data_IF_426936933096
#
_entry.id   IF_426936933096
#
_cell.length_a   1.000
_cell.length_b   1.000
_cell.length_c   1.000
_cell.angle_alpha   90.00
_cell.angle_beta   90.00
_cell.angle_gamma   90.00
#
_symmetry.space_group_name_H-M   'P 1'
#
loop_
_entity.id
_entity.type
_entity.pdbx_description
1 polymer ?
#
# COMPACT_ATOMS: atom_id res chain seq x y z
N UNK A 1 7.53 4.69 -5.02
CA UNK A 1 8.00 3.83 -4.46
C UNK A 1 9.65 3.80 -4.92
N UNK A 2 10.48 3.50 -4.60
CA UNK A 2 11.69 3.12 -5.09
C UNK A 2 12.05 1.81 -5.74
N UNK A 3 12.59 1.91 -6.84
CA UNK A 3 12.94 0.10 -6.46
C UNK A 3 11.98 -0.98 -6.79
N UNK A 4 10.54 -0.86 -7.34
CA UNK A 4 9.64 -1.51 -7.00
C UNK A 4 9.53 -2.36 -5.70
N UNK A 5 9.73 -1.45 -4.47
CA UNK A 5 9.30 -2.04 -2.94
C UNK A 5 7.72 -1.72 -3.05
N UNK A 6 7.38 -2.35 -2.11
CA UNK A 6 5.88 -1.96 -1.49
C UNK A 6 5.56 -1.24 -0.10
N UNK A 7 4.62 -0.55 -0.02
CA UNK A 7 4.20 0.36 0.74
C UNK A 7 2.89 -0.11 1.57
N UNK A 8 2.77 0.17 3.02
CA UNK A 8 1.70 -0.19 3.76
C UNK A 8 1.15 1.12 4.15
N UNK A 9 -0.04 1.37 4.84
CA UNK A 9 -0.71 2.24 5.23
C UNK A 9 -1.69 1.84 6.54
N UNK A 10 -1.33 2.36 7.93
CA UNK A 10 -1.58 1.72 8.97
C UNK A 10 -2.44 3.10 9.56
N UNK A 11 -3.99 2.77 9.39
CA UNK A 11 -4.68 3.63 9.47
C UNK A 11 -5.87 3.84 10.98
N UNK A 12 -6.09 4.61 11.99
CA UNK A 12 -6.94 5.07 13.08
C UNK A 12 -8.44 3.49 13.00
N UNK A 13 -8.59 3.70 12.17
CA UNK A 13 -10.13 2.53 11.78
C UNK A 13 -10.35 1.90 10.66
N UNK A 14 -11.19 1.39 10.28
CA UNK A 14 -11.44 0.14 8.87
C UNK A 14 -12.06 1.37 8.04
N UNK A 15 -12.88 2.69 8.66
CA UNK A 15 -13.16 3.39 7.99
C UNK A 15 -12.29 3.98 7.21
N UNK A 16 -11.14 4.52 8.15
CA UNK A 16 -9.82 5.42 7.82
C UNK A 16 -9.29 4.55 6.82
N UNK A 17 -8.84 3.71 6.73
CA UNK A 17 -8.10 2.72 6.02
C UNK A 17 -8.97 2.68 4.55
N UNK A 18 -9.63 2.38 4.23
CA UNK A 18 -11.05 2.23 3.28
C UNK A 18 -10.67 3.25 2.65
N UNK A 19 -10.61 4.67 3.42
CA UNK A 19 -10.94 6.09 2.87
C UNK A 19 -9.51 6.03 1.93
N UNK A 20 -8.24 5.69 3.42
CA UNK A 20 -7.35 5.91 2.51
C UNK A 20 -7.03 5.15 1.16
N UNK A 21 -7.70 3.92 0.46
CA UNK A 21 -7.31 3.34 -0.45
C UNK A 21 -8.14 4.06 -0.96
N UNK A 22 -9.09 4.85 -1.39
CA UNK A 22 -9.99 5.42 -2.45
C UNK A 22 -9.34 7.17 -2.82
N UNK A 23 -9.08 7.49 -1.71
CA UNK A 23 -8.44 9.15 -2.09
C UNK A 23 -6.72 8.61 -2.41
N UNK A 24 -6.17 7.72 -2.40
CA UNK A 24 -4.74 7.12 -2.82
C UNK A 24 -4.77 7.06 -4.78
N UNK A 25 -6.25 5.75 -4.93
CA UNK A 25 -6.49 5.58 -6.58
C UNK A 25 -7.27 7.00 -6.72
N UNK A 26 -7.44 7.93 -6.34
CA UNK A 26 -7.76 9.48 -6.82
C UNK A 26 -6.33 10.15 -7.11
N UNK A 27 -5.84 10.17 -6.26
CA UNK A 27 -4.29 10.90 -6.18
C UNK A 27 -3.48 9.91 -7.57
N UNK A 28 -3.34 8.46 -7.51
CA UNK A 28 -2.62 8.31 -8.51
C UNK A 28 -3.24 8.85 -10.17
N UNK A 29 -4.72 8.11 -10.09
CA UNK A 29 -5.65 8.79 -11.39
C UNK A 29 -4.89 10.43 -11.89
N UNK A 30 -5.51 11.46 -10.79
CA UNK A 30 -4.78 12.74 -11.25
C UNK A 30 -3.15 12.78 -11.30
N UNK A 31 -2.93 12.42 -10.40
CA UNK A 31 -1.19 12.30 -11.21
C UNK A 31 -1.15 12.03 -12.47
N UNK A 32 -1.33 10.69 -13.08
CA UNK A 32 -1.36 10.41 -14.70
C UNK A 32 -2.11 11.01 -15.50
N UNK A 33 -3.41 11.41 -15.27
CA UNK A 33 -3.72 13.04 -15.40
C UNK A 33 -2.78 14.04 -15.75
N UNK A 34 -1.93 14.41 -14.97
CA UNK A 34 -1.08 15.91 -14.61
C UNK A 34 0.24 15.25 -15.35
N UNK A 35 0.75 14.24 -15.65
CA UNK A 35 1.57 14.04 -16.28
C UNK A 35 1.18 13.66 -17.94
N UNK A 36 0.11 13.34 -18.04
CA UNK A 36 -0.13 13.00 -19.75
C UNK A 36 -0.55 14.80 -20.41
N UNK A 37 -0.60 14.92 -19.95
CA UNK A 37 -1.33 16.66 -20.07
C UNK A 37 0.26 17.65 -20.56
N UNK A 38 1.57 16.65 -20.14
CA UNK A 38 2.50 17.70 -20.26
C UNK A 38 2.88 17.21 -22.46
N UNK A 39 3.92 18.37 -22.81
CA UNK A 39 4.23 17.85 -23.52
C UNK A 39 5.18 16.89 -23.96
N UNK A 40 5.28 16.18 -24.69
CA UNK A 40 6.11 15.02 -25.16
C UNK A 40 7.42 14.99 -24.57
N UNK A 41 8.52 16.05 -24.63
CA UNK A 41 9.71 16.37 -23.98
C UNK A 41 9.68 16.30 -22.79
N UNK A 42 8.71 16.65 -21.90
CA UNK A 42 8.47 16.85 -20.58
C UNK A 42 7.92 15.96 -19.79
N UNK A 43 7.47 14.40 -20.47
CA UNK A 43 6.40 13.55 -20.15
C UNK A 43 7.23 12.34 -20.02
N UNK A 44 7.14 11.91 -19.24
CA UNK A 44 7.86 10.50 -18.10
C UNK A 44 6.69 9.46 -18.26
N UNK A 45 6.87 8.76 -20.03
CA UNK A 45 5.92 7.89 -19.97
C UNK A 45 6.47 6.20 -19.23
N UNK A 46 7.47 6.51 -18.75
CA UNK A 46 7.58 5.17 -17.31
C UNK A 46 7.17 5.22 -16.17
N UNK A 47 7.29 6.92 -15.82
CA UNK A 47 6.15 6.95 -14.52
C UNK A 47 4.68 6.77 -15.16
N UNK A 48 4.43 6.84 -15.85
CA UNK A 48 3.02 7.23 -16.13
C UNK A 48 2.56 5.44 -16.32
N UNK A 49 3.50 4.51 -16.89
CA UNK A 49 3.35 3.52 -16.82
C UNK A 49 3.54 2.54 -15.23
N UNK A 50 4.41 2.84 -14.68
CA UNK A 50 4.42 2.89 -13.40
C UNK A 50 3.02 2.95 -12.62
N UNK A 51 2.60 4.28 -12.52
CA UNK A 51 1.51 4.33 -11.79
C UNK A 51 0.10 3.73 -12.15
N UNK A 52 -0.43 3.59 -13.54
CA UNK A 52 -1.01 2.93 -14.11
C UNK A 52 -0.97 1.23 -13.85
N UNK A 53 0.22 0.69 -13.58
CA UNK A 53 0.07 -0.44 -12.86
C UNK A 53 0.36 -0.79 -11.53
N UNK A 54 0.11 0.40 -10.60
CA UNK A 54 0.35 0.46 -9.43
C UNK A 54 -1.39 0.27 -8.64
N UNK A 55 -1.94 -0.61 -7.94
CA UNK A 55 -2.80 -0.89 -7.53
C UNK A 55 -2.72 -0.65 -5.92
N UNK A 56 -3.88 -0.14 -5.06
CA UNK A 56 -4.37 -0.01 -3.98
C UNK A 56 -4.83 -0.98 -3.46
N UNK A 57 -4.73 -2.07 -2.28
CA UNK A 57 -5.82 -2.46 -1.67
C UNK A 57 -6.49 -2.54 -0.58
N UNK A 58 -7.39 -2.42 0.32
CA UNK A 58 -7.69 -2.13 1.68
C UNK A 58 -7.81 -3.81 2.06
N UNK A 59 -7.18 -4.22 2.89
CA UNK A 59 -7.28 -5.54 3.88
C UNK A 59 -8.23 -5.01 5.22
N UNK A 60 -9.29 -5.56 5.42
CA UNK A 60 -9.50 -4.83 6.38
C UNK A 60 -10.94 -6.19 7.47
N UNK A 61 -11.20 -5.86 7.84
CA UNK A 61 -12.63 -6.96 8.64
C UNK A 61 -13.56 -6.76 8.62
N UNK A 62 -14.65 -7.19 8.42
CA UNK A 62 -16.08 -6.61 8.53
C UNK A 62 -16.55 -6.29 9.51
N UNK A 63 -17.37 -4.75 9.38
CA UNK A 63 -18.09 -4.09 10.01
C UNK A 63 -19.18 -4.74 11.11
N UNK A 64 -19.85 -6.27 10.36
CA UNK A 64 -21.03 -6.98 10.72
C UNK A 64 -22.02 -6.47 9.55
N UNK A 65 -23.32 -7.06 9.77
CA UNK A 65 -24.69 -6.80 9.19
C UNK A 65 -25.09 -5.47 8.60
N UNK A 66 -24.26 -4.18 9.49
CA UNK A 66 -25.07 -2.44 8.93
C UNK A 66 -23.24 -2.13 8.22
N UNK A 67 -22.58 -2.83 7.59
CA UNK A 67 -21.59 -2.34 7.10
C UNK A 67 -21.80 -1.27 5.76
N UNK A 68 -21.00 -0.26 5.79
CA UNK A 68 -21.39 0.29 4.29
C UNK A 68 -20.80 0.16 3.53
N UNK A 69 -21.41 0.19 2.37
CA UNK A 69 -21.29 -0.98 0.71
C UNK A 69 -20.14 -0.50 0.43
N UNK A 70 -19.65 0.72 0.95
CA UNK A 70 -18.05 0.81 0.18
C UNK A 70 -17.05 -0.05 1.09
N UNK A 71 -16.81 0.04 1.89
CA UNK A 71 -16.25 -0.46 2.93
C UNK A 71 -16.41 -2.32 2.68
N UNK A 72 -17.45 -2.71 2.59
CA UNK A 72 -18.14 -4.41 1.94
C UNK A 72 -17.18 -4.47 0.45
N UNK A 73 -17.59 -3.27 -0.50
CA UNK A 73 -16.64 -3.30 -2.38
C UNK A 73 -15.34 -3.87 -1.59
N UNK A 74 -14.71 -2.65 -1.14
CA UNK A 74 -13.49 -2.69 -1.17
C UNK A 74 -12.84 -3.95 -0.65
N UNK A 75 -13.53 -4.40 0.79
CA UNK A 75 -12.94 -5.58 1.11
C UNK A 75 -13.39 -6.67 0.26
N UNK A 76 -14.10 -7.33 -0.33
CA UNK A 76 -14.60 -8.06 -1.34
C UNK A 76 -13.68 -8.09 -2.81
N UNK A 77 -13.08 -6.55 -3.06
CA UNK A 77 -12.22 -6.50 -4.13
C UNK A 77 -10.82 -6.73 -3.68
N UNK A 78 -9.89 -6.41 -2.16
CA UNK A 78 -9.10 -7.08 -1.68
C UNK A 78 -8.90 -8.73 -1.52
N UNK A 79 -10.10 -9.36 -1.69
CA UNK A 79 -10.20 -10.56 -1.31
C UNK A 79 -9.96 -11.15 -3.03
N UNK A 80 -10.81 -10.20 -3.88
CA UNK A 80 -10.65 -11.61 -5.15
C UNK A 80 -9.45 -11.01 -6.14
N UNK A 81 -8.54 -10.11 -5.49
CA UNK A 81 -7.29 -10.27 -6.00
C UNK A 81 -5.95 -10.72 -4.82
N UNK A 82 -6.73 -11.52 -3.76
CA UNK A 82 -5.79 -12.21 -2.92
C UNK A 82 -4.75 -10.94 -2.52
N UNK A 83 -5.04 -10.20 -2.00
CA UNK A 83 -4.28 -8.86 -1.87
C UNK A 83 -3.09 -9.22 -1.06
N UNK A 84 -3.39 -9.99 -0.14
CA UNK A 84 -2.73 -10.29 1.09
C UNK A 84 -1.18 -11.04 0.59
N UNK A 85 -1.75 -12.26 -0.21
CA UNK A 85 -0.67 -13.00 -0.84
C UNK A 85 0.34 -12.11 -1.99
N UNK A 86 -0.68 -11.59 -3.04
CA UNK A 86 -0.43 -10.58 -3.90
C UNK A 86 0.70 -9.81 -3.36
N UNK A 87 0.30 -9.03 -1.95
CA UNK A 87 1.43 -8.11 -2.04
C UNK A 87 2.85 -9.31 -1.48
N UNK A 88 2.98 -9.98 -1.15
CA UNK A 88 4.06 -10.23 -0.76
C UNK A 88 5.14 -10.75 -1.79
N UNK A 89 4.54 -10.92 -2.96
CA UNK A 89 5.56 -11.01 -4.35
C UNK A 89 6.17 -10.08 -4.76
N UNK A 90 7.05 -10.10 -5.30
CA UNK A 90 7.72 -8.53 -5.89
C UNK A 90 6.97 -7.89 -7.20
N UNK A 91 7.59 -6.99 -7.30
CA UNK A 91 6.85 -5.66 -7.99
C UNK A 91 7.30 -5.25 -9.41
N UNK A 92 6.67 -6.17 -9.78
CA UNK A 92 7.21 -6.13 -11.74
C UNK A 92 6.45 -5.45 -12.39
N UNK A 93 6.56 -4.17 -12.44
CA UNK A 93 6.33 -3.33 -13.56
C UNK A 93 5.98 -2.80 -14.91
N UNK A 94 7.47 -4.16 -15.18
CA UNK A 94 7.89 -4.54 -16.48
C UNK A 94 6.42 -5.48 -17.36
N UNK A 95 5.92 -5.90 -16.78
CA UNK A 95 5.00 -7.03 -16.95
C UNK A 95 3.85 -6.26 -18.11
N UNK A 96 3.88 -6.80 -19.27
CA UNK A 96 3.02 -6.53 -20.53
C UNK A 96 2.03 -7.63 -20.92
N UNK A 97 0.95 -6.95 -21.42
CA UNK A 97 -0.37 -7.94 -22.42
C UNK A 97 -1.13 -8.20 -21.02
N UNK A 98 -1.99 -9.30 -21.13
CA UNK A 98 -2.40 -9.51 -20.16
C UNK A 98 -2.03 -9.85 -18.64
N UNK A 99 -0.87 -9.82 -18.16
CA UNK A 99 -0.28 -10.17 -16.90
C UNK A 99 -0.31 -8.31 -16.48
N UNK A 100 0.02 -7.68 -17.50
CA UNK A 100 -0.66 -5.97 -16.94
C UNK A 100 -1.58 -5.46 -16.38
N UNK A 101 -2.41 -5.92 -17.18
CA UNK A 101 -4.05 -5.76 -16.76
C UNK A 101 -4.51 -6.60 -15.47
N UNK A 102 -3.86 -7.72 -14.93
CA UNK A 102 -4.07 -8.17 -13.87
C UNK A 102 -3.97 -7.24 -11.98
N UNK A 103 -5.16 -6.77 -11.93
CA UNK A 103 -5.29 -5.90 -10.75
C UNK A 103 -4.27 -6.22 -9.50
N UNK A 104 -4.23 -7.38 -9.74
CA UNK A 104 -3.92 -8.36 -8.37
C UNK A 104 -1.52 -8.42 -8.72
N UNK A 105 -1.10 -8.12 -9.96
CA UNK A 105 0.13 -7.88 -10.20
C UNK A 105 0.42 -6.99 -9.44
N UNK A 106 -0.17 -5.91 -9.93
CA UNK A 106 -0.14 -4.05 -9.55
C UNK A 106 0.12 -4.05 -8.34
N UNK A 107 -0.59 -4.63 -7.10
CA UNK A 107 -0.64 -4.52 -5.83
C UNK A 107 0.35 -3.99 -5.05
N UNK A 108 0.95 -2.49 -4.60
CA UNK A 108 1.69 -1.86 -4.84
C UNK A 108 1.23 -1.21 -3.18
N UNK A 109 0.41 -1.08 -2.70
CA UNK A 109 0.26 -0.18 -1.70
C UNK A 109 -1.20 -1.11 -0.64
N UNK A 110 -0.93 -1.25 0.46
CA UNK A 110 -1.97 -1.78 1.24
C UNK A 110 -2.54 -0.87 2.12
N UNK A 111 -3.28 -0.63 2.73
CA UNK A 111 -4.22 0.17 3.51
C UNK A 111 -4.93 -0.91 4.44
N UNK A 112 -4.75 -0.82 5.83
CA UNK A 112 -5.30 -1.78 6.76
C UNK A 112 -5.37 -1.08 8.49
N UNK A 113 -6.03 -1.34 9.05
CA UNK A 113 -6.70 -1.15 10.84
C UNK A 113 -5.59 -1.64 11.54
N UNK A 114 -6.01 -3.11 11.80
CA UNK A 114 -5.32 -3.47 13.01
C UNK A 114 -4.62 -5.15 12.08
N UNK A 115 -5.33 -5.01 11.15
CA UNK A 115 -4.28 -6.87 10.84
C UNK A 115 -3.00 -6.69 10.36
N UNK A 116 -2.48 -7.46 10.11
CA UNK A 116 -1.40 -7.49 9.28
C UNK A 116 -0.22 -6.66 9.60
N UNK A 117 -0.63 -6.05 11.46
CA UNK A 117 0.59 -5.58 11.82
C UNK A 117 1.34 -7.03 12.79
N UNK A 118 0.67 -7.51 12.59
CA UNK A 118 1.52 -9.22 13.62
C UNK A 118 1.45 -10.25 13.03
N UNK A 119 2.39 -11.10 12.69
CA UNK A 119 1.84 -12.18 12.19
C UNK A 119 2.12 -12.03 10.31
N UNK A 120 2.44 -11.01 9.85
CA UNK A 120 2.56 -10.80 8.54
C UNK A 120 4.40 -10.50 7.95
N UNK A 121 4.52 -11.88 7.26
CA UNK A 121 5.65 -11.33 7.02
C UNK A 121 5.84 -11.05 5.10
N UNK A 122 6.53 -9.74 5.22
CA UNK A 122 6.30 -9.25 3.78
C UNK A 122 7.35 -8.30 3.45
N UNK A 123 8.99 -9.30 2.94
CA UNK A 123 10.25 -8.93 3.17
C UNK A 123 10.42 -7.40 2.08
N UNK A 124 9.46 -7.75 0.99
CA UNK A 124 9.90 -6.78 -0.08
C UNK A 124 8.84 -5.01 0.78
N UNK A 125 7.80 -5.54 1.66
CA UNK A 125 7.44 -3.94 2.41
C UNK A 125 8.67 -2.89 2.48
N UNK A 126 9.22 -1.96 2.05
CA UNK A 126 9.84 -1.12 2.54
C UNK A 126 9.62 0.31 2.87
N UNK A 127 8.43 1.05 2.90
CA UNK A 127 7.46 2.06 3.60
C UNK A 127 6.82 1.37 4.37
N UNK A 128 6.12 2.22 5.22
CA UNK A 128 5.24 1.92 6.31
C UNK A 128 4.73 3.55 6.68
N UNK A 129 3.59 3.88 6.64
CA UNK A 129 2.88 5.17 7.08
C UNK A 129 2.02 4.51 8.25
N UNK A 130 2.31 5.34 9.47
CA UNK A 130 1.34 5.07 10.65
C UNK A 130 0.38 6.39 10.41
N UNK A 131 -0.84 6.52 10.30
CA UNK A 131 -1.63 7.11 10.98
C UNK A 131 -2.86 6.50 12.14
N UNK A 132 -1.95 6.11 12.99
CA UNK A 132 -2.49 5.07 14.37
C UNK A 132 -1.88 5.44 15.35
N UNK A 133 -2.21 5.13 16.77
CA UNK A 133 -1.64 5.19 17.77
C UNK A 133 -0.96 3.53 18.05
N UNK A 134 0.01 2.97 18.20
CA UNK A 134 0.69 2.31 18.41
C UNK A 134 1.07 1.94 19.88
N UNK A 135 1.36 0.74 20.76
CA UNK A 135 2.04 0.09 21.46
C UNK A 135 3.29 0.62 21.19
N UNK A 136 4.57 0.48 21.97
CA UNK A 136 5.90 0.19 22.10
C UNK A 136 5.78 -1.28 21.25
N UNK A 137 5.58 -2.46 22.21
CA UNK A 137 5.37 -3.80 21.13
C UNK A 137 4.99 -3.72 19.68
N UNK A 138 4.05 -3.37 19.37
CA UNK A 138 3.30 -2.73 17.47
C UNK A 138 4.44 -2.45 16.98
N UNK A 139 4.89 -1.24 17.73
CA UNK A 139 5.58 -0.71 16.87
C UNK A 139 7.05 -1.27 16.77
N UNK A 140 7.72 -2.07 17.67
CA UNK A 140 8.96 -2.33 17.18
C UNK A 140 8.56 -3.45 15.95
N UNK A 141 7.40 -3.90 16.34
CA UNK A 141 7.31 -5.36 15.24
C UNK A 141 7.20 -4.66 13.62
N UNK A 142 6.22 -3.09 14.42
CA UNK A 142 6.28 -2.01 12.40
C UNK A 142 7.48 -2.23 11.98
N UNK A 143 8.33 -1.61 12.68
CA UNK A 143 9.93 -1.42 12.54
C UNK A 143 10.95 -2.46 11.80
N UNK A 144 10.58 -3.53 12.92
CA UNK A 144 11.66 -5.08 12.33
C UNK A 144 10.97 -5.34 11.17
N UNK A 145 9.46 -5.07 10.05
CA UNK A 145 8.60 -5.49 9.49
C UNK A 145 9.80 -4.52 8.23
N UNK A 146 9.30 -3.25 8.33
CA UNK A 146 10.08 -2.57 7.28
C UNK A 146 11.79 -2.68 7.38
N UNK A 147 12.23 -3.14 8.16
CA UNK A 147 13.84 -3.39 8.14
C UNK A 147 13.95 -4.74 7.90
N UNK A 148 13.16 -5.67 7.78
CA UNK A 148 13.57 -7.34 6.89
C UNK A 148 14.16 -7.23 5.75
N UNK A 149 15.08 -7.91 5.36
CA UNK A 149 16.41 -8.22 4.32
C UNK A 149 15.58 -8.37 2.94
N UNK A 150 15.64 -8.08 2.33
CA UNK A 150 15.60 -8.14 1.02
C UNK A 150 16.95 -7.93 -0.02
N UNK A 151 17.13 -8.66 -0.92
CA UNK A 151 18.07 -8.74 -2.23
C UNK A 151 17.99 -7.19 -3.03
N UNK A 152 18.34 -6.00 -2.75
CA UNK A 152 17.85 -4.53 -3.42
C UNK A 152 17.28 -3.52 -2.62
N UNK A 153 16.98 -4.26 -1.19
CA UNK A 153 16.86 -3.30 0.14
C UNK A 153 17.59 -2.61 0.91
N UNK A 154 18.34 -1.32 0.83
CA UNK A 154 19.34 -1.18 1.41
C UNK A 154 18.58 -0.14 3.04
N UNK A 155 17.42 0.00 3.08
CA UNK A 155 16.56 0.49 4.33
C UNK A 155 14.83 0.01 4.32
N UNK A 156 14.49 0.54 5.63
CA UNK A 156 13.35 0.38 5.73
C UNK A 156 13.09 2.21 6.09
N UNK A 157 11.84 2.52 5.87
CA UNK A 157 11.19 3.75 6.20
C UNK A 157 9.33 3.79 6.82
N UNK A 158 9.68 4.59 8.06
CA UNK A 158 8.23 4.45 8.80
C UNK A 158 7.93 6.12 8.58
N UNK A 159 6.97 6.40 7.97
CA UNK A 159 6.39 7.94 7.99
C UNK A 159 5.44 8.33 9.76
N UNK A 160 5.79 8.91 10.31
CA UNK A 160 4.66 8.69 11.37
C UNK A 160 3.91 10.22 11.60
N UNK A 161 2.75 9.99 11.58
CA UNK A 161 1.76 11.11 11.35
C UNK A 161 1.46 11.33 12.52
N UNK A 162 1.18 10.14 14.09
CA UNK A 162 0.63 10.27 14.81
C UNK A 162 1.53 10.72 16.03
N UNK A 163 3.09 10.41 15.73
CA UNK A 163 3.99 11.02 16.48
C UNK A 163 4.42 9.92 17.79
N UNK A 164 4.11 8.29 17.21
CA UNK A 164 4.71 7.14 18.28
C UNK A 164 6.00 7.21 18.09
N UNK A 165 6.51 7.40 17.14
CA UNK A 165 8.52 7.23 17.12
C UNK A 165 9.12 8.46 18.69
N UNK A 166 7.93 9.33 18.90
CA UNK A 166 8.99 10.60 20.07
C UNK A 166 9.23 9.49 21.07
N UNK A 167 8.78 8.25 21.49
CA UNK A 167 8.88 7.68 22.54
C UNK A 167 9.15 6.76 22.95
N UNK A 168 10.31 6.33 21.54
CA UNK A 168 11.52 5.39 21.36
C UNK A 168 12.72 5.98 21.86
N UNK A 169 13.30 6.60 23.30
CA UNK A 169 14.13 7.34 23.49
C UNK A 169 14.52 6.03 24.64
#
# INVERSE_FOLDING_TARGET
MVNGFKAQVVASSIVAAVRYKYELEIAIKNKIEDLKALSDEQRDDERIRQLEFLKVAAIVSSLGNNEPGYISKARKEALDWDAKNNFKKDYDYSLEGEQFKKPETGIGIICVCDRLLTGFDAPIEQVMYLDKSLKEHDLFQAITRVNGTKRGKSFGLIVDYFGVTKHLS
#
